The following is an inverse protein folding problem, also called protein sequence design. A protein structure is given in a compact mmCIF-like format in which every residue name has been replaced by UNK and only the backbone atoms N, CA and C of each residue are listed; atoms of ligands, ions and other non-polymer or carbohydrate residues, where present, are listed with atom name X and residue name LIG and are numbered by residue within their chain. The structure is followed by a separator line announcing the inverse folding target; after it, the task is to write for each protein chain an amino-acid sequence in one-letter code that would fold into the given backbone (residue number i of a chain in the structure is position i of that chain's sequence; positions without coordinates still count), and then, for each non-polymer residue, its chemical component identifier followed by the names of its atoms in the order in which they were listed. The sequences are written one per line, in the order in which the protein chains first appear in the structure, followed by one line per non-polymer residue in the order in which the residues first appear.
data_IF_840031138510
#
_entry.id   IF_840031138510
#
_cell.length_a   1.000
_cell.length_b   1.000
_cell.length_c   1.000
_cell.angle_alpha   90.00
_cell.angle_beta   90.00
_cell.angle_gamma   90.00
#
_symmetry.space_group_name_H-M   'P 1'
#
loop_
_entity.id
_entity.type
_entity.pdbx_description
1 polymer ?
#
# COMPACT_ATOMS: atom_id res chain seq x y z
N UNK A 1 -54.31 -60.92 -65.78
CA UNK A 1 -53.01 -60.34 -65.72
C UNK A 1 -53.69 -59.12 -64.29
N UNK A 2 -52.74 -58.97 -63.52
CA UNK A 2 -53.17 -57.53 -62.59
C UNK A 2 -53.32 -58.04 -60.96
N UNK A 3 -52.17 -58.51 -60.32
CA UNK A 3 -51.90 -57.77 -58.85
C UNK A 3 -50.61 -58.10 -58.45
N UNK A 4 -49.89 -57.86 -58.78
CA UNK A 4 -48.30 -57.85 -57.99
C UNK A 4 -47.48 -56.65 -58.43
N UNK A 5 -47.97 -55.56 -58.02
CA UNK A 5 -47.69 -54.27 -58.38
C UNK A 5 -48.80 -53.57 -57.19
N UNK A 6 -48.40 -53.44 -55.71
CA UNK A 6 -48.47 -52.54 -54.52
C UNK A 6 -47.87 -52.70 -53.23
N UNK A 7 -46.94 -54.03 -53.12
CA UNK A 7 -46.48 -53.64 -51.68
C UNK A 7 -45.01 -52.54 -51.75
N UNK A 8 -44.40 -52.39 -52.89
CA UNK A 8 -43.35 -51.39 -53.70
C UNK A 8 -43.28 -49.92 -52.90
N UNK A 9 -44.81 -49.78 -53.20
CA UNK A 9 -45.03 -47.98 -53.26
C UNK A 9 -44.95 -47.31 -51.65
N UNK A 10 -45.08 -48.26 -50.71
CA UNK A 10 -44.80 -47.82 -49.48
C UNK A 10 -43.92 -48.01 -48.82
N UNK A 11 -42.49 -48.46 -49.36
CA UNK A 11 -41.76 -48.27 -48.77
C UNK A 11 -40.42 -47.41 -49.20
N UNK A 12 -40.84 -46.63 -50.08
CA UNK A 12 -40.31 -45.41 -50.95
C UNK A 12 -40.58 -44.69 -50.34
N UNK A 13 -41.84 -44.04 -50.00
CA UNK A 13 -42.24 -43.07 -49.91
C UNK A 13 -42.26 -43.08 -47.83
N UNK A 14 -41.72 -44.27 -47.46
CA UNK A 14 -40.97 -43.97 -45.81
C UNK A 14 -40.00 -44.04 -45.94
N UNK A 15 -39.01 -44.55 -47.06
CA UNK A 15 -37.77 -44.04 -46.96
C UNK A 15 -37.35 -42.75 -47.25
N UNK A 16 -38.66 -42.32 -48.12
CA UNK A 16 -38.00 -40.79 -48.95
C UNK A 16 -38.32 -39.32 -47.54
N UNK A 17 -39.79 -40.24 -46.57
CA UNK A 17 -40.13 -39.53 -45.61
C UNK A 17 -38.24 -39.22 -44.51
N UNK A 18 -38.82 -40.73 -44.07
CA UNK A 18 -36.78 -40.62 -43.30
C UNK A 18 -36.08 -39.90 -43.75
N UNK A 19 -35.77 -39.97 -45.09
CA UNK A 19 -34.89 -39.17 -45.40
C UNK A 19 -34.74 -37.49 -45.59
N UNK A 20 -35.98 -36.86 -45.87
CA UNK A 20 -36.14 -35.68 -45.58
C UNK A 20 -36.53 -35.23 -44.44
N UNK A 21 -36.87 -36.30 -43.05
CA UNK A 21 -36.66 -35.89 -41.63
C UNK A 21 -35.21 -35.84 -41.59
N UNK A 22 -34.50 -36.47 -41.69
CA UNK A 22 -32.95 -36.75 -41.31
C UNK A 22 -32.34 -35.14 -41.96
N UNK A 23 -32.84 -34.60 -43.17
CA UNK A 23 -32.45 -33.64 -43.98
C UNK A 23 -32.27 -32.46 -43.06
N UNK A 24 -33.87 -32.20 -42.85
CA UNK A 24 -34.29 -31.37 -41.90
C UNK A 24 -33.87 -31.48 -40.26
N UNK A 25 -33.34 -32.11 -40.07
CA UNK A 25 -32.57 -32.23 -38.41
C UNK A 25 -31.04 -31.91 -38.87
N UNK A 26 -30.18 -32.37 -39.98
CA UNK A 26 -28.99 -32.14 -40.23
C UNK A 26 -29.15 -30.51 -40.51
N UNK A 27 -29.97 -29.84 -40.87
CA UNK A 27 -29.87 -28.67 -41.28
C UNK A 27 -30.14 -27.52 -40.24
N UNK A 28 -30.86 -28.18 -39.05
CA UNK A 28 -31.76 -27.61 -37.80
C UNK A 28 -30.23 -28.09 -37.08
N UNK A 29 -29.05 -28.86 -37.18
CA UNK A 29 -28.10 -29.17 -36.13
C UNK A 29 -26.60 -27.94 -36.90
N UNK A 30 -27.06 -27.82 -38.00
CA UNK A 30 -25.83 -27.03 -38.37
C UNK A 30 -25.95 -25.50 -38.51
N UNK A 31 -27.47 -25.33 -38.07
CA UNK A 31 -27.84 -24.04 -37.51
C UNK A 31 -27.70 -23.61 -36.13
N UNK A 32 -27.89 -24.86 -35.72
CA UNK A 32 -27.38 -24.37 -34.00
C UNK A 32 -26.10 -24.40 -33.74
N UNK A 33 -25.19 -25.24 -33.97
CA UNK A 33 -23.83 -24.90 -34.36
C UNK A 33 -23.44 -23.44 -34.73
N UNK A 34 -23.94 -23.45 -35.95
CA UNK A 34 -23.24 -21.83 -36.44
C UNK A 34 -23.62 -20.80 -35.73
N UNK A 35 -25.11 -20.61 -34.93
CA UNK A 35 -25.22 -19.91 -33.85
C UNK A 35 -24.43 -19.93 -32.48
N UNK A 36 -24.25 -21.10 -31.99
CA UNK A 36 -23.29 -21.17 -30.97
C UNK A 36 -21.72 -20.85 -31.07
N UNK A 37 -21.13 -20.77 -32.17
CA UNK A 37 -19.97 -20.46 -32.74
C UNK A 37 -19.95 -19.15 -32.98
N UNK A 38 -20.96 -18.17 -33.26
CA UNK A 38 -20.73 -16.88 -33.58
C UNK A 38 -21.17 -16.28 -32.10
N UNK A 39 -22.27 -16.45 -31.54
CA UNK A 39 -21.90 -16.53 -29.90
C UNK A 39 -20.71 -16.56 -29.28
N UNK A 40 -20.03 -17.91 -28.89
CA UNK A 40 -18.95 -17.61 -28.50
C UNK A 40 -17.34 -17.04 -28.95
N UNK A 41 -17.77 -16.64 -30.42
CA UNK A 41 -16.95 -15.71 -30.80
C UNK A 41 -17.22 -14.06 -30.37
N UNK A 42 -18.64 -13.80 -30.26
CA UNK A 42 -18.78 -12.47 -29.76
C UNK A 42 -18.57 -12.46 -28.40
N UNK A 43 -18.29 -13.33 -27.39
CA UNK A 43 -18.27 -13.67 -26.07
C UNK A 43 -16.62 -13.29 -25.77
N UNK A 44 -15.98 -13.94 -26.40
CA UNK A 44 -14.46 -13.95 -26.92
C UNK A 44 -13.93 -12.65 -27.27
N UNK A 45 -14.44 -11.91 -27.86
CA UNK A 45 -14.22 -10.58 -28.54
C UNK A 45 -14.48 -9.49 -27.65
N UNK A 46 -15.70 -9.61 -26.99
CA UNK A 46 -15.96 -8.84 -25.68
C UNK A 46 -15.18 -9.15 -24.68
N UNK A 47 -14.54 -10.07 -24.32
CA UNK A 47 -13.82 -10.64 -22.94
C UNK A 47 -12.34 -9.92 -23.63
N UNK A 48 -11.75 -10.20 -24.66
CA UNK A 48 -10.52 -9.25 -25.19
C UNK A 48 -9.99 -7.96 -25.61
N UNK A 49 -11.83 -7.75 -25.98
CA UNK A 49 -12.03 -5.75 -25.69
C UNK A 49 -11.85 -5.46 -24.13
N UNK A 50 -12.38 -5.99 -23.51
CA UNK A 50 -12.39 -5.95 -21.85
C UNK A 50 -11.02 -5.15 -21.34
N UNK A 51 -10.80 -6.96 -21.67
CA UNK A 51 -8.88 -6.57 -20.97
C UNK A 51 -7.82 -5.97 -21.77
N UNK A 52 -7.93 -5.48 -23.11
CA UNK A 52 -7.76 -4.37 -23.78
C UNK A 52 -7.71 -2.92 -22.99
N UNK A 53 -8.99 -2.68 -22.55
CA UNK A 53 -9.40 -1.70 -21.75
C UNK A 53 -8.94 -1.70 -20.89
N UNK A 54 -8.81 -2.72 -19.62
CA UNK A 54 -8.37 -2.77 -18.37
C UNK A 54 -6.90 -2.44 -18.29
N UNK A 55 -6.07 -3.16 -19.23
CA UNK A 55 -5.22 -2.96 -19.51
C UNK A 55 -3.97 -1.18 -19.66
N UNK A 56 -4.91 -0.80 -20.71
CA UNK A 56 -5.15 0.71 -20.96
C UNK A 56 -5.34 1.33 -19.64
N UNK A 57 -6.30 1.03 -19.00
CA UNK A 57 -6.38 1.69 -17.23
C UNK A 57 -5.49 1.64 -16.82
N UNK A 58 -4.98 0.82 -16.35
CA UNK A 58 -3.97 0.15 -15.16
C UNK A 58 -2.71 1.20 -15.61
N UNK A 59 -2.36 0.93 -16.83
CA UNK A 59 -1.12 1.77 -17.87
C UNK A 59 -1.07 3.05 -17.44
N UNK A 60 -1.92 3.90 -18.11
CA UNK A 60 -2.34 5.14 -17.74
C UNK A 60 -2.31 5.53 -16.30
N UNK A 61 -3.02 4.97 -14.99
CA UNK A 61 -2.34 4.87 -13.63
C UNK A 61 -1.02 5.07 -13.50
N UNK A 62 -0.55 3.96 -14.06
CA UNK A 62 0.74 4.31 -13.61
C UNK A 62 1.82 5.04 -14.04
N UNK A 63 1.53 5.71 -15.28
CA UNK A 63 2.35 6.60 -15.90
C UNK A 63 1.88 8.12 -15.22
N UNK A 64 0.84 8.18 -14.59
CA UNK A 64 -0.21 9.16 -14.12
C UNK A 64 1.24 9.60 -12.65
N UNK A 65 0.93 7.85 -11.59
CA UNK A 65 1.69 8.31 -10.83
C UNK A 65 3.18 7.76 -11.04
N UNK A 66 3.26 7.57 -11.92
CA UNK A 66 5.34 7.69 -11.96
C UNK A 66 5.85 9.13 -12.55
N UNK A 67 4.70 9.77 -13.56
CA UNK A 67 5.48 11.34 -14.29
C UNK A 67 4.36 12.40 -14.00
N UNK A 68 3.62 11.99 -13.13
CA UNK A 68 2.52 13.29 -13.11
C UNK A 68 1.69 12.84 -15.05
N UNK A 69 0.40 13.74 -14.74
CA UNK A 69 0.05 13.73 -16.15
C UNK A 69 0.48 14.77 -16.87
N UNK A 70 0.90 14.35 -17.95
CA UNK A 70 0.69 15.27 -19.43
C UNK A 70 0.13 14.96 -20.60
N UNK A 71 -1.14 15.55 -20.57
CA UNK A 71 -1.72 15.15 -21.85
C UNK A 71 -1.63 13.62 -22.70
N UNK A 72 -1.23 12.88 -21.85
CA UNK A 72 -1.11 11.50 -22.60
C UNK A 72 -2.22 11.05 -23.19
N UNK A 73 -2.00 10.91 -24.99
CA UNK A 73 -3.26 10.16 -25.72
C UNK A 73 -2.44 8.58 -26.30
N UNK A 74 -2.38 7.92 -25.80
CA UNK A 74 -1.99 6.78 -26.02
C UNK A 74 -3.45 5.67 -26.90
N UNK A 75 -2.77 5.93 -28.59
CA UNK A 75 -3.54 5.62 -29.16
C UNK A 75 -2.97 4.22 -30.24
N UNK A 76 -4.24 3.66 -30.12
CA UNK A 76 -4.02 1.62 -30.94
C UNK A 76 -3.12 1.21 -30.60
N UNK A 77 -2.34 0.88 -29.18
CA UNK A 77 -1.21 0.15 -28.47
C UNK A 77 -1.91 -1.30 -28.40
N UNK A 78 -1.04 -2.27 -29.22
CA UNK A 78 -1.05 -3.60 -29.05
C UNK A 78 -1.10 -4.17 -27.84
N UNK A 79 -1.90 -5.22 -27.45
CA UNK A 79 -1.37 -5.89 -26.46
C UNK A 79 0.17 -6.47 -26.55
N UNK A 80 0.61 -7.33 -26.18
CA UNK A 80 2.03 -8.08 -26.17
C UNK A 80 1.95 -9.41 -26.56
N UNK A 81 0.23 -9.62 -26.24
CA UNK A 81 -0.34 -11.27 -27.08
C UNK A 81 -0.86 -10.93 -28.60
N UNK A 82 -0.93 -9.82 -28.69
CA UNK A 82 -1.49 -9.40 -30.15
C UNK A 82 -2.64 -9.81 -30.98
N UNK A 83 -3.80 -9.72 -29.82
CA UNK A 83 -4.87 -10.45 -30.14
C UNK A 83 -6.15 -8.81 -29.80
N UNK A 84 -5.47 -7.65 -29.54
CA UNK A 84 -6.55 -7.14 -29.13
C UNK A 84 -5.56 -5.52 -28.79
N UNK A 85 -6.30 -4.29 -29.36
CA UNK A 85 -5.59 -3.02 -29.11
C UNK A 85 -6.67 -2.23 -27.89
N UNK A 86 -5.87 -1.45 -27.10
CA UNK A 86 -6.75 -0.41 -26.65
C UNK A 86 -5.68 1.43 -27.23
N UNK A 87 -7.12 2.36 -26.40
CA UNK A 87 -6.60 3.73 -26.75
C UNK A 87 -6.79 4.21 -25.50
N UNK A 88 -6.28 5.18 -24.91
CA UNK A 88 -6.34 5.55 -23.57
C UNK A 88 -6.39 7.09 -23.71
N UNK A 89 -7.31 7.87 -22.93
CA UNK A 89 -7.39 9.08 -23.21
C UNK A 89 -7.61 9.35 -21.30
N UNK A 90 -7.13 10.36 -21.06
CA UNK A 90 -6.05 11.25 -19.77
C UNK A 90 -7.15 12.57 -20.10
N UNK A 91 -8.07 12.69 -19.05
CA UNK A 91 -8.51 14.29 -18.69
C UNK A 91 -7.82 14.78 -17.56
N UNK A 92 -7.81 15.44 -17.30
CA UNK A 92 -6.94 16.69 -16.07
C UNK A 92 -8.06 17.11 -15.51
N UNK A 93 -8.62 17.70 -14.54
CA UNK A 93 -9.87 18.45 -13.94
C UNK A 93 -9.42 19.87 -13.96
N UNK A 94 -10.19 21.09 -13.56
CA UNK A 94 -11.21 20.50 -13.46
C UNK A 94 -12.04 20.49 -15.25
N UNK A 95 -12.78 19.29 -14.98
CA UNK A 95 -13.35 18.98 -16.63
C UNK A 95 -14.62 18.33 -16.60
N UNK A 96 -15.32 17.82 -17.29
CA UNK A 96 -16.78 17.13 -17.24
C UNK A 96 -16.55 16.36 -18.28
N UNK A 97 -15.82 14.88 -18.52
CA UNK A 97 -15.93 13.91 -19.18
C UNK A 97 -17.13 12.65 -19.49
N UNK A 98 -17.78 12.70 -20.46
CA UNK A 98 -18.73 11.45 -20.58
C UNK A 98 -19.89 12.04 -19.41
N UNK A 99 -20.39 13.08 -18.80
CA UNK A 99 -21.02 13.03 -18.00
C UNK A 99 -20.21 12.89 -16.64
N UNK A 100 -19.40 12.40 -16.12
CA UNK A 100 -17.83 12.31 -15.10
C UNK A 100 -17.70 13.88 -14.48
N UNK A 101 -17.85 14.39 -13.57
CA UNK A 101 -17.40 15.81 -13.45
C UNK A 101 -15.85 15.05 -12.38
N UNK A 102 -14.97 15.76 -13.08
CA UNK A 102 -13.79 15.57 -12.47
C UNK A 102 -13.04 17.05 -11.54
N UNK A 103 -13.16 16.86 -10.56
CA UNK A 103 -13.28 18.09 -9.92
C UNK A 103 -12.58 19.35 -9.78
N UNK A 104 -10.87 18.96 -9.68
CA UNK A 104 -9.76 19.49 -9.30
C UNK A 104 -8.78 19.11 -10.31
N UNK A 105 -7.61 20.03 -10.13
CA UNK A 105 -6.56 19.76 -11.33
C UNK A 105 -5.41 18.31 -10.34
N UNK A 106 -5.78 18.03 -9.10
CA UNK A 106 -5.52 16.73 -8.74
C UNK A 106 -6.29 15.58 -9.53
N UNK A 107 -7.33 15.64 -9.72
CA UNK A 107 -8.30 14.31 -10.41
C UNK A 107 -7.76 14.30 -11.92
N UNK A 108 -7.33 12.93 -12.12
CA UNK A 108 -7.72 12.17 -14.24
C UNK A 108 -8.94 11.97 -14.25
N UNK A 109 -9.45 11.62 -15.67
CA UNK A 109 -11.00 10.70 -15.32
C UNK A 109 -9.66 10.21 -16.65
N UNK A 110 -9.37 8.69 -16.21
CA UNK A 110 -8.94 7.65 -17.31
C UNK A 110 -10.33 7.06 -18.12
N UNK A 111 -9.94 7.32 -19.75
CA UNK A 111 -11.06 6.75 -20.38
C UNK A 111 -10.02 5.81 -21.23
N UNK A 112 -10.08 4.72 -20.98
CA UNK A 112 -9.84 3.22 -21.75
C UNK A 112 -10.62 2.75 -22.56
N UNK A 113 -10.62 2.45 -24.17
CA UNK A 113 -10.84 2.05 -24.93
C UNK A 113 -10.59 0.91 -25.64
N UNK A 114 -10.74 -0.82 -25.08
CA UNK A 114 -10.25 -1.69 -25.53
C UNK A 114 -11.43 -2.54 -27.13
N UNK A 115 -10.20 -2.17 -27.94
CA UNK A 115 -10.58 -3.14 -29.38
C UNK A 115 -10.47 -4.13 -29.83
N UNK A 116 -11.32 -5.62 -29.72
CA UNK A 116 -10.26 -6.86 -30.62
C UNK A 116 -10.00 -6.38 -31.97
N UNK A 117 -8.76 -6.70 -31.74
CA UNK A 117 -8.38 -6.69 -33.80
C UNK A 117 -8.83 -7.67 -34.76
N UNK A 118 -8.67 -7.00 -36.35
CA UNK A 118 -8.80 -8.05 -37.01
C UNK A 118 -10.38 -8.65 -36.89
N UNK A 119 -11.50 -8.16 -36.39
CA UNK A 119 -12.43 -8.50 -36.87
C UNK A 119 -13.18 -7.44 -37.78
N UNK A 120 -14.52 -7.78 -38.52
CA UNK A 120 -14.64 -6.58 -38.92
C UNK A 120 -15.93 -5.39 -38.51
N UNK A 121 -16.47 -5.88 -37.34
CA UNK A 121 -17.09 -5.41 -36.28
C UNK A 121 -16.82 -5.82 -35.45
N UNK A 122 -15.41 -5.09 -34.64
CA UNK A 122 -14.61 -5.49 -33.22
C UNK A 122 -15.73 -5.18 -32.44
N UNK A 123 -15.47 -6.18 -31.27
CA UNK A 123 -16.29 -5.83 -29.75
C UNK A 123 -15.33 -4.39 -29.45
N UNK A 124 -16.18 -3.87 -28.68
CA UNK A 124 -15.69 -2.53 -28.09
C UNK A 124 -16.01 -2.05 -26.64
N UNK A 125 -15.16 -2.61 -25.56
CA UNK A 125 -15.34 -1.76 -24.63
C UNK A 125 -14.42 -0.52 -23.68
N UNK A 126 -15.29 0.13 -22.90
CA UNK A 126 -15.13 1.31 -22.38
C UNK A 126 -14.73 1.47 -20.39
N UNK A 127 -13.48 1.64 -19.87
CA UNK A 127 -12.78 1.73 -19.12
C UNK A 127 -13.41 3.31 -18.19
N UNK A 128 -13.81 3.83 -17.67
CA UNK A 128 -13.48 4.70 -17.37
C UNK A 128 -13.32 4.73 -15.93
N UNK A 129 -11.90 5.55 -15.61
CA UNK A 129 -11.57 5.37 -14.10
C UNK A 129 -11.45 7.35 -13.12
N UNK A 130 -11.74 7.19 -12.21
CA UNK A 130 -11.48 9.09 -12.11
C UNK A 130 -10.00 8.29 -10.65
N UNK A 131 -9.38 9.11 -11.10
CA UNK A 131 -7.83 8.81 -10.25
C UNK A 131 -7.81 10.15 -10.07
N UNK A 132 -7.04 10.22 -8.17
CA UNK A 132 -6.47 10.99 -7.64
C UNK A 132 -5.18 11.23 -7.57
N UNK A 133 -4.16 11.81 -8.47
CA UNK A 133 -2.99 11.80 -7.73
C UNK A 133 -3.02 13.15 -6.69
N UNK A 134 -3.00 12.32 -5.48
CA UNK A 134 -2.18 13.09 -4.63
C UNK A 134 -0.72 13.46 -5.08
N UNK A 135 -0.04 14.32 -4.02
CA UNK A 135 1.44 14.06 -4.01
C UNK A 135 1.85 13.06 -3.88
N UNK A 136 2.38 11.99 -4.77
CA UNK A 136 3.13 10.42 -4.50
C UNK A 136 3.11 10.52 -2.24
N UNK A 137 2.33 9.65 -2.48
CA UNK A 137 2.18 8.95 -0.56
C UNK A 137 3.47 10.17 0.22
N UNK A 138 2.87 11.14 0.65
CA UNK A 138 3.59 12.12 1.40
C UNK A 138 4.29 12.39 2.45
N UNK A 139 4.19 10.99 3.04
CA UNK A 139 4.77 9.99 3.52
C UNK A 139 6.26 8.92 3.22
N UNK A 140 6.88 9.25 2.76
CA UNK A 140 8.23 8.36 2.34
C UNK A 140 8.96 9.00 3.90
N UNK A 141 8.70 9.48 5.11
CA UNK A 141 9.19 10.38 5.86
C UNK A 141 8.92 10.02 7.17
N UNK A 142 9.61 9.57 7.50
CA UNK A 142 9.90 8.78 8.89
C UNK A 142 9.61 9.21 10.16
N UNK A 143 9.73 10.86 10.34
CA UNK A 143 9.08 11.74 11.21
C UNK A 143 8.70 13.24 10.36
N UNK A 144 7.70 13.82 10.53
CA UNK A 144 7.06 14.79 9.96
C UNK A 144 6.39 15.74 11.29
N UNK A 145 7.01 16.82 11.09
CA UNK A 145 6.37 17.49 12.34
C UNK A 145 6.02 19.08 11.45
N UNK A 146 4.85 19.51 12.35
CA UNK A 146 4.23 20.69 12.07
C UNK A 146 5.52 21.97 12.41
N UNK A 147 5.94 22.13 13.52
CA UNK A 147 6.72 23.43 14.06
C UNK A 147 8.26 22.71 14.08
N UNK A 148 8.36 21.51 15.00
CA UNK A 148 9.89 21.39 15.36
C UNK A 148 10.25 20.45 15.81
N UNK A 149 11.24 19.73 15.43
CA UNK A 149 12.01 18.28 15.36
C UNK A 149 13.75 18.57 16.21
N UNK A 150 13.56 18.50 17.51
CA UNK A 150 14.11 18.35 18.49
C UNK A 150 15.34 16.72 18.45
N UNK A 151 16.52 15.97 18.03
CA UNK A 151 16.84 15.20 18.38
C UNK A 151 17.72 15.31 19.19
N UNK A 152 17.68 14.79 20.76
CA UNK A 152 18.61 15.70 21.56
C UNK A 152 19.06 14.36 22.59
N UNK A 153 20.36 14.58 22.94
CA UNK A 153 21.09 13.51 23.50
C UNK A 153 21.03 11.68 23.32
N UNK A 154 22.53 11.16 24.14
CA UNK A 154 22.01 9.76 23.54
C UNK A 154 22.21 9.24 22.26
N UNK A 155 21.97 8.33 21.92
CA UNK A 155 22.33 7.59 20.86
C UNK A 155 20.70 7.73 19.68
N UNK A 156 20.68 9.10 19.12
CA UNK A 156 19.44 8.83 18.40
C UNK A 156 19.31 9.01 17.13
N UNK A 157 18.48 8.03 16.82
CA UNK A 157 19.07 7.37 15.24
C UNK A 157 17.16 7.42 14.28
N UNK A 158 17.51 7.85 13.04
CA UNK A 158 16.60 7.74 12.03
C UNK A 158 16.42 7.42 10.86
N UNK A 159 16.21 5.51 10.27
CA UNK A 159 16.81 4.92 10.15
C UNK A 159 15.69 4.64 8.88
N UNK A 160 16.29 4.66 7.77
CA UNK A 160 15.45 3.72 6.33
C UNK A 160 15.50 2.27 6.79
N UNK A 161 14.65 2.13 5.91
CA UNK A 161 14.25 0.13 6.27
C UNK A 161 15.95 -0.21 5.37
N UNK A 162 16.72 -0.73 5.76
CA UNK A 162 18.02 -1.73 5.25
C UNK A 162 17.09 -2.92 6.39
N UNK A 163 16.14 -3.85 5.46
CA UNK A 163 15.56 -5.67 5.19
C UNK A 163 16.56 -6.19 4.99
N UNK A 164 17.31 -7.02 5.89
CA UNK A 164 18.32 -7.95 5.30
C UNK A 164 17.45 -8.17 3.56
N UNK A 165 18.31 -8.55 2.73
CA UNK A 165 17.81 -8.81 1.36
C UNK A 165 16.91 -10.34 1.15
N UNK A 166 15.92 -10.16 0.95
CA UNK A 166 15.67 -11.76 1.37
C UNK A 166 15.63 -13.01 0.69
N UNK A 167 15.81 -14.03 1.17
CA UNK A 167 16.71 -15.12 0.92
C UNK A 167 16.75 -15.73 -0.03
N UNK A 168 17.35 -15.38 -1.17
CA UNK A 168 17.09 -16.05 -2.30
C UNK A 168 17.01 -17.54 -2.40
N UNK A 169 16.50 -18.44 -2.15
CA UNK A 169 16.35 -19.82 -2.12
C UNK A 169 15.99 -19.52 -3.82
N UNK A 170 16.86 -20.15 -4.58
CA UNK A 170 16.16 -20.44 -6.21
C UNK A 170 15.16 -21.34 -5.97
N UNK A 171 14.54 -21.06 -6.83
CA UNK A 171 13.21 -21.51 -7.28
C UNK A 171 13.46 -23.06 -7.73
N UNK A 172 12.93 -23.71 -7.22
CA UNK A 172 12.73 -25.32 -7.34
C UNK A 172 13.12 -25.55 -8.98
N UNK A 173 14.37 -26.11 -8.64
CA UNK A 173 14.73 -26.25 -10.78
C UNK A 173 13.58 -27.38 -11.14
N UNK A 174 12.30 -27.04 -11.84
CA UNK A 174 11.22 -28.15 -11.99
C UNK A 174 12.34 -29.56 -12.98
N UNK A 175 12.10 -30.40 -12.31
CA UNK A 175 12.78 -32.00 -13.03
C UNK A 175 12.32 -31.74 -14.30
N UNK A 176 13.22 -31.55 -15.39
CA UNK A 176 13.60 -31.72 -16.76
C UNK A 176 12.95 -33.13 -17.23
N UNK A 177 11.65 -33.61 -17.65
CA UNK A 177 11.22 -35.16 -17.69
C UNK A 177 12.06 -35.61 -18.93
N UNK A 178 12.98 -36.39 -18.34
CA UNK A 178 14.11 -37.38 -19.09
C UNK A 178 14.47 -37.78 -20.20
N UNK A 179 15.02 -37.54 -21.23
CA UNK A 179 16.11 -38.30 -22.19
C UNK A 179 16.49 -39.03 -21.35
N UNK A 180 16.10 -40.56 -21.32
CA UNK A 180 17.13 -41.61 -20.86
C UNK A 180 18.06 -41.78 -22.36
N UNK A 181 19.40 -41.43 -22.23
CA UNK A 181 20.34 -41.98 -23.19
C UNK A 181 21.25 -42.31 -22.06
N UNK A 182 21.70 -43.92 -22.14
CA UNK A 182 22.51 -44.77 -21.05
C UNK A 182 24.22 -43.87 -22.12
N UNK A 183 25.27 -43.57 -21.59
CA UNK A 183 26.25 -44.13 -21.62
C UNK A 183 27.46 -43.57 -20.69
N UNK A 184 27.90 -43.80 -20.10
CA UNK A 184 29.20 -43.85 -19.32
C UNK A 184 30.48 -43.08 -19.46
N UNK A 185 30.71 -42.43 -17.98
CA UNK A 185 32.28 -41.52 -17.77
C UNK A 185 31.97 -40.51 -17.95
N UNK A 186 32.47 -39.40 -17.13
CA UNK A 186 33.67 -38.87 -16.52
C UNK A 186 33.48 -37.69 -15.40
N UNK A 187 34.27 -37.95 -14.34
CA UNK A 187 33.56 -36.88 -13.28
C UNK A 187 34.89 -35.95 -13.59
N UNK A 188 34.31 -34.63 -14.37
CA UNK A 188 35.30 -33.30 -14.22
C UNK A 188 34.41 -32.61 -13.81
N UNK A 189 34.30 -31.68 -12.36
CA UNK A 189 33.44 -30.86 -11.52
C UNK A 189 33.32 -29.64 -12.61
N UNK A 190 32.30 -29.44 -12.78
CA UNK A 190 31.64 -28.22 -13.37
C UNK A 190 32.16 -27.20 -11.98
N UNK A 191 32.84 -26.37 -12.15
CA UNK A 191 33.40 -25.22 -11.22
C UNK A 191 32.00 -24.47 -11.54
N UNK A 192 30.87 -24.59 -10.81
CA UNK A 192 29.59 -23.29 -11.05
C UNK A 192 30.09 -22.15 -10.31
N UNK A 193 30.26 -21.10 -11.36
CA UNK A 193 30.78 -20.00 -10.92
C UNK A 193 29.31 -19.11 -11.07
N UNK A 194 28.80 -19.37 -10.03
CA UNK A 194 27.41 -18.39 -9.14
C UNK A 194 27.61 -17.70 -9.42
N UNK A 195 28.35 -16.21 -9.51
CA UNK A 195 28.41 -15.41 -9.82
C UNK A 195 26.89 -14.38 -8.74
N UNK A 196 27.08 -14.54 -7.59
CA UNK A 196 26.10 -14.03 -6.74
C UNK A 196 25.67 -12.64 -7.28
N UNK A 197 24.89 -12.01 -7.68
CA UNK A 197 24.66 -10.94 -7.99
C UNK A 197 23.62 -10.31 -7.15
N UNK A 198 24.74 -9.76 -5.92
CA UNK A 198 23.74 -8.48 -4.70
C UNK A 198 23.30 -7.64 -5.97
N UNK A 199 21.95 -7.86 -5.27
CA UNK A 199 21.18 -7.11 -6.28
C UNK A 199 21.06 -5.83 -5.15
N UNK A 200 21.86 -4.90 -4.63
CA UNK A 200 21.48 -3.80 -3.66
C UNK A 200 19.78 -3.63 -3.73
N UNK A 201 19.45 -3.87 -2.97
CA UNK A 201 17.68 -3.12 -2.62
C UNK A 201 18.25 -1.72 -2.74
N UNK A 202 17.60 -1.09 -3.35
CA UNK A 202 18.14 0.56 -3.24
C UNK A 202 16.83 0.86 -2.04
N UNK A 203 18.12 1.43 -1.01
CA UNK A 203 17.03 1.45 0.31
C UNK A 203 16.78 3.28 -0.01
N UNK A 204 15.78 3.28 -0.15
CA UNK A 204 14.87 4.76 0.02
C UNK A 204 15.23 5.53 1.28
N UNK A 205 16.42 6.51 1.24
CA UNK A 205 16.94 7.09 2.46
C UNK A 205 15.50 7.85 3.70
N UNK A 206 16.13 7.63 4.52
CA UNK A 206 15.14 7.90 5.73
C UNK A 206 15.02 9.59 5.56
N UNK A 207 13.60 10.23 5.40
CA UNK A 207 13.39 11.63 5.61
C UNK A 207 13.05 11.81 6.73
N UNK A 208 13.46 13.14 6.98
CA UNK A 208 12.77 13.97 8.54
C UNK A 208 12.34 15.49 7.90
N UNK A 209 11.13 15.77 8.15
CA UNK A 209 10.69 17.01 7.96
C UNK A 209 9.86 17.96 8.99
N UNK A 210 9.78 18.95 8.67
CA UNK A 210 9.23 20.20 9.24
C UNK A 210 8.42 20.81 7.95
N UNK A 211 6.67 21.47 8.53
CA UNK A 211 6.00 22.45 7.74
C UNK A 211 6.17 23.86 8.14
N UNK A 212 6.92 24.28 9.09
CA UNK A 212 6.46 25.58 9.47
C UNK A 212 7.32 26.99 8.31
N UNK A 213 7.04 27.71 8.02
CA UNK A 213 7.48 28.64 6.71
C UNK A 213 8.97 29.60 8.35
N UNK A 214 8.53 30.05 9.19
CA UNK A 214 9.08 30.70 10.07
C UNK A 214 10.23 30.47 11.00
N UNK A 215 9.90 29.23 11.60
CA UNK A 215 10.23 28.14 13.08
C UNK A 215 10.59 26.71 12.63
N UNK A 216 10.41 26.44 12.14
CA UNK A 216 10.42 25.28 11.27
C UNK A 216 11.77 24.14 12.02
N UNK A 217 12.51 24.25 12.45
CA UNK A 217 13.69 23.79 13.01
C UNK A 217 14.16 22.56 13.42
N UNK A 218 15.22 22.01 13.16
CA UNK A 218 15.52 20.74 12.84
C UNK A 218 16.93 20.75 13.58
N UNK A 219 16.91 20.46 15.00
CA UNK A 219 17.98 20.12 16.08
C UNK A 219 18.20 19.13 16.21
N UNK A 220 19.58 18.67 16.07
CA UNK A 220 20.72 17.49 16.06
C UNK A 220 21.98 17.44 17.21
N UNK A 221 21.36 17.14 18.29
CA UNK A 221 22.24 17.47 19.40
C UNK A 221 23.03 15.89 19.62
N UNK A 222 24.14 15.68 19.79
CA UNK A 222 24.85 14.66 21.04
C UNK A 222 24.98 13.28 20.22
N UNK A 223 25.34 12.81 18.95
CA UNK A 223 25.06 11.31 18.93
C UNK A 223 24.18 11.08 17.77
N UNK A 224 23.23 12.18 17.49
CA UNK A 224 21.96 12.29 16.08
C UNK A 224 22.16 11.61 14.78
N UNK A 225 21.40 11.12 14.44
CA UNK A 225 22.13 10.44 13.31
C UNK A 225 20.90 10.19 12.38
N UNK A 226 21.09 10.65 10.88
CA UNK A 226 19.78 10.18 10.07
C UNK A 226 20.25 9.19 9.32
N UNK A 227 19.79 8.00 9.04
CA UNK A 227 20.03 7.05 8.48
C UNK A 227 21.47 6.72 8.04
N UNK A 228 22.21 6.68 8.95
CA UNK A 228 23.61 6.42 8.91
C UNK A 228 24.42 7.49 8.27
N UNK A 229 23.89 9.01 8.39
CA UNK A 229 24.33 9.84 7.47
C UNK A 229 24.03 9.93 5.79
N UNK A 230 22.78 8.82 5.54
CA UNK A 230 21.92 9.07 3.98
C UNK A 230 20.83 9.65 3.93
N UNK A 231 20.24 9.99 5.47
CA UNK A 231 18.81 10.71 4.93
C UNK A 231 18.89 12.05 5.10
N UNK A 232 17.65 12.49 4.52
CA UNK A 232 17.29 13.69 3.97
C UNK A 232 16.94 14.55 4.64
N UNK A 233 17.18 15.89 5.30
CA UNK A 233 16.14 17.08 5.70
C UNK A 233 14.67 17.69 5.19
N UNK A 234 14.03 17.59 5.10
CA UNK A 234 13.42 18.46 4.87
C UNK A 234 12.62 19.76 5.26
N UNK A 235 13.03 20.97 5.25
CA UNK A 235 12.24 21.86 5.96
C UNK A 235 11.45 22.85 5.71
N UNK A 236 10.04 23.32 6.29
CA UNK A 236 9.23 24.20 5.28
C UNK A 236 9.20 25.08 5.18
N UNK A 237 8.65 25.41 4.06
CA UNK A 237 8.57 26.59 2.63
C UNK A 237 9.19 27.71 3.59
N UNK A 238 10.21 28.63 2.73
CA UNK A 238 11.09 29.42 2.51
C UNK A 238 12.49 28.91 3.81
N UNK A 239 12.26 27.40 4.56
CA UNK A 239 13.59 27.45 5.14
C UNK A 239 14.86 26.66 4.54
N UNK A 240 15.78 26.73 4.99
CA UNK A 240 17.06 26.77 4.56
C UNK A 240 18.05 25.48 5.15
N UNK A 241 18.99 25.35 4.75
CA UNK A 241 20.59 24.85 5.85
C UNK A 241 20.33 25.47 7.21
N UNK A 242 20.18 26.90 7.18
CA UNK A 242 20.27 27.21 8.35
C UNK A 242 18.90 27.29 9.47
N UNK A 243 18.02 26.85 8.93
CA UNK A 243 17.00 26.09 9.80
C UNK A 243 17.62 25.12 10.74
N UNK A 244 18.49 23.95 9.64
CA UNK A 244 18.77 22.91 10.79
C UNK A 244 19.90 23.43 11.82
N UNK A 245 20.18 23.15 13.13
CA UNK A 245 20.75 23.09 13.91
C UNK A 245 21.54 21.97 14.30
N UNK A 246 22.62 21.39 13.63
CA UNK A 246 23.57 20.43 13.58
C UNK A 246 24.39 20.87 15.08
N UNK A 247 24.72 20.38 16.01
CA UNK A 247 25.60 20.53 17.53
C UNK A 247 26.07 18.51 17.68
N UNK A 248 25.28 17.65 17.12
CA UNK A 248 26.31 16.43 16.90
C UNK A 248 27.36 16.55 16.77
N UNK A 249 28.07 14.94 17.40
CA UNK A 249 29.28 14.84 17.51
C UNK A 249 29.51 14.21 16.16
N UNK A 250 28.56 13.90 15.44
CA UNK A 250 28.52 13.31 14.07
C UNK A 250 28.62 14.22 13.08
N UNK A 251 29.46 14.89 12.82
CA UNK A 251 28.80 15.93 11.43
C UNK A 251 28.70 14.96 10.39
N UNK A 252 28.32 14.11 9.93
CA UNK A 252 27.47 13.54 9.01
C UNK A 252 26.60 12.44 9.30
N UNK A 253 25.41 13.45 10.46
CA UNK A 253 24.10 13.09 10.76
C UNK A 253 23.02 13.12 9.41
N UNK A 254 23.27 13.58 8.28
CA UNK A 254 22.16 13.25 7.44
C UNK A 254 23.14 14.09 6.05
N UNK A 255 22.38 13.81 5.20
CA UNK A 255 22.83 13.87 3.62
C UNK A 255 22.94 15.41 3.36
N UNK A 256 21.66 15.46 2.79
CA UNK A 256 21.19 16.48 2.37
C UNK A 256 19.99 17.58 2.95
N UNK A 257 19.89 19.19 2.99
CA UNK A 257 18.65 19.70 3.55
C UNK A 257 18.18 20.17 2.21
N UNK A 258 16.34 20.21 1.78
CA UNK A 258 15.75 20.56 0.90
C UNK A 258 15.06 21.24 1.36
N UNK A 259 14.40 22.62 0.90
CA UNK A 259 13.31 23.14 1.70
C UNK A 259 11.97 22.29 0.68
N UNK A 260 10.73 22.50 1.65
CA UNK A 260 9.50 22.53 1.18
C UNK A 260 8.98 23.31 0.08
N UNK A 261 8.60 23.19 -1.20
CA UNK A 261 8.01 24.45 -1.97
C UNK A 261 6.92 24.75 -1.23
N UNK A 262 6.43 24.15 -0.58
CA UNK A 262 4.67 24.84 0.05
C UNK A 262 4.12 23.86 0.90
N UNK A 263 3.32 24.40 2.17
CA UNK A 263 2.90 23.84 3.46
C UNK A 263 1.95 23.12 3.05
N UNK A 264 2.32 22.10 3.30
CA UNK A 264 1.16 20.90 3.70
C UNK A 264 0.20 21.24 4.25
N UNK A 265 -1.13 20.83 4.01
CA UNK A 265 -2.16 21.01 4.61
C UNK A 265 -2.26 19.57 5.85
N UNK A 266 -2.67 19.45 6.99
CA UNK A 266 -2.55 18.31 7.85
C UNK A 266 -3.86 18.63 8.53
N UNK A 267 -4.54 16.90 8.12
CA UNK A 267 -5.97 17.14 8.49
C UNK A 267 -6.01 16.87 10.00
N UNK A 268 -7.00 17.44 10.33
CA UNK A 268 -7.52 17.79 12.33
C UNK A 268 -8.32 16.23 12.91
N UNK A 269 -7.54 15.65 13.74
CA UNK A 269 -7.90 14.41 14.44
C UNK A 269 -9.45 14.79 13.84
N UNK A 270 -10.59 13.92 13.73
CA UNK A 270 -11.66 13.68 13.85
C UNK A 270 -12.14 12.63 14.97
N UNK A 271 -12.41 12.82 16.08
CA UNK A 271 -13.03 11.64 16.84
C UNK A 271 -14.01 10.69 16.54
N UNK A 272 -14.32 9.76 16.51
CA UNK A 272 -15.60 8.98 15.94
C UNK A 272 -16.72 9.25 16.85
N UNK A 273 -16.30 8.86 17.91
CA UNK A 273 -17.85 8.74 19.40
C UNK A 273 -17.30 10.05 19.88
N UNK A 274 -18.51 10.28 20.69
CA UNK A 274 -18.83 11.34 21.60
C UNK A 274 -17.84 11.13 22.90
N UNK A 275 -17.00 11.78 23.34
CA UNK A 275 -16.14 11.80 24.45
C UNK A 275 -16.79 11.02 25.50
N UNK A 276 -16.65 9.62 26.25
CA UNK A 276 -16.73 9.36 27.21
C UNK A 276 -15.78 9.64 28.57
N UNK A 277 -16.35 10.27 30.14
CA UNK A 277 -15.71 10.45 30.79
C UNK A 277 -15.83 9.82 31.89
N UNK A 278 -16.22 8.46 32.17
CA UNK A 278 -15.78 7.41 32.93
C UNK A 278 -14.12 6.99 32.88
N UNK A 279 -13.47 6.70 34.07
CA UNK A 279 -12.19 6.49 34.17
C UNK A 279 -12.37 4.82 34.30
N UNK A 280 -11.27 4.15 33.98
CA UNK A 280 -11.06 2.46 33.59
C UNK A 280 -9.60 2.45 34.10
N UNK A 281 -9.36 1.82 35.68
CA UNK A 281 -8.43 0.97 35.42
C UNK A 281 -8.00 -0.38 34.97
N UNK A 282 -7.46 -0.92 34.03
CA UNK A 282 -7.02 -2.25 34.05
C UNK A 282 -5.65 -2.77 34.84
N UNK A 283 -6.16 -3.72 35.48
CA UNK A 283 -5.09 -4.25 36.53
C UNK A 283 -4.74 -5.69 36.00
N UNK A 284 -5.50 -6.41 35.46
CA UNK A 284 -5.03 -7.87 34.88
C UNK A 284 -5.27 -7.48 33.43
N UNK A 285 -4.94 -8.66 32.61
CA UNK A 285 -5.40 -8.49 30.94
C UNK A 285 -6.56 -9.04 31.18
N UNK A 286 -6.82 -7.76 30.11
CA UNK A 286 -8.35 -7.18 29.96
C UNK A 286 -8.60 -6.95 28.05
N UNK A 287 -9.44 -7.74 27.35
CA UNK A 287 -10.45 -7.20 26.06
C UNK A 287 -11.44 -6.15 26.28
N UNK A 288 -10.70 -5.10 25.58
CA UNK A 288 -12.00 -4.19 25.23
C UNK A 288 -12.83 -4.34 24.52
N UNK A 289 -14.14 -3.77 24.58
CA UNK A 289 -15.07 -4.23 23.59
C UNK A 289 -14.75 -3.74 22.15
N UNK A 290 -14.93 -3.60 21.34
CA UNK A 290 -14.35 -2.95 20.18
C UNK A 290 -15.61 -1.72 19.73
N UNK A 291 -14.80 -0.66 18.90
CA UNK A 291 -15.98 0.36 18.29
C UNK A 291 -16.93 1.23 19.28
N UNK A 292 -16.07 1.52 20.31
CA UNK A 292 -16.25 2.35 21.76
C UNK A 292 -15.61 3.51 22.20
N UNK A 293 -16.52 4.44 23.24
CA UNK A 293 -15.00 5.69 23.68
C UNK A 293 -15.38 5.16 24.89
N UNK A 294 -13.61 5.58 25.42
CA UNK A 294 -13.49 5.07 26.68
C UNK A 294 -13.17 6.11 27.56
N UNK A 295 -13.00 7.15 28.47
CA UNK A 295 -12.83 7.86 29.11
C UNK A 295 -10.86 7.88 29.28
N UNK A 296 -11.02 8.16 30.62
CA UNK A 296 -9.03 8.34 30.86
C UNK A 296 -9.01 6.38 30.95
N UNK A 297 -8.32 6.13 30.48
CA UNK A 297 -7.98 4.22 30.73
C UNK A 297 -6.35 4.37 31.31
N UNK A 298 -6.67 4.14 32.25
CA UNK A 298 -4.57 3.48 33.16
C UNK A 298 -4.53 1.86 32.99
N UNK A 299 -3.61 1.76 32.80
CA UNK A 299 -3.37 0.62 32.54
C UNK A 299 -1.84 -0.29 33.34
N UNK A 300 -2.42 -0.77 34.45
CA UNK A 300 -1.42 -0.69 35.55
C UNK A 300 -0.32 -1.81 35.36
N UNK A 301 0.98 -1.48 35.91
CA UNK A 301 2.51 -2.66 35.53
C UNK A 301 1.61 -3.91 35.64
N UNK A 302 2.44 -4.39 34.49
CA UNK A 302 2.55 -5.73 34.55
C UNK A 302 0.77 -6.98 33.79
N UNK A 303 -0.31 -5.34 34.15
CA UNK A 303 -1.23 -5.95 33.24
C UNK A 303 -1.39 -5.91 31.89
N UNK A 304 -2.28 -6.12 30.73
CA UNK A 304 -2.13 -6.66 29.17
C UNK A 304 -3.63 -6.09 28.64
N UNK A 305 -3.62 -4.78 27.87
CA UNK A 305 -4.45 -4.35 27.24
C UNK A 305 -4.71 -4.93 26.05
N UNK A 306 -5.89 -5.39 25.35
CA UNK A 306 -6.24 -6.09 24.56
C UNK A 306 -6.99 -5.60 23.75
N UNK A 307 -6.36 -5.09 21.97
CA UNK A 307 -7.19 -4.51 21.45
C UNK A 307 -7.88 -5.46 20.52
N UNK A 308 -9.36 -6.12 20.37
CA UNK A 308 -9.13 -6.55 19.08
C UNK A 308 -8.58 -6.00 17.66
N UNK A 309 -8.38 -7.19 16.59
CA UNK A 309 -8.21 -6.13 15.11
C UNK A 309 -9.07 -5.68 14.64
N UNK A 310 -9.06 -4.67 13.47
CA UNK A 310 -9.91 -4.39 12.77
C UNK A 310 -10.90 -3.02 12.95
N UNK A 311 -10.68 -3.12 14.07
CA UNK A 311 -11.77 -2.21 14.82
C UNK A 311 -11.17 -0.62 15.02
N UNK A 312 -11.63 0.21 15.67
CA UNK A 312 -11.70 1.56 16.26
C UNK A 312 -12.12 1.73 17.92
N UNK A 313 -11.22 2.57 18.46
CA UNK A 313 -10.90 3.04 19.96
C UNK A 313 -10.90 3.93 20.12
N UNK A 314 -11.98 4.29 20.78
CA UNK A 314 -11.10 6.13 21.24
C UNK A 314 -11.58 6.24 23.34
N UNK A 315 -10.27 7.15 23.24
CA UNK A 315 -9.75 7.14 24.52
C UNK A 315 -9.72 8.33 24.79
N UNK A 316 -10.03 9.19 26.19
CA UNK A 316 -10.34 10.24 26.53
C UNK A 316 -8.24 10.70 27.01
N UNK A 317 -8.07 9.83 27.30
CA UNK A 317 -6.43 9.96 27.58
C UNK A 317 -6.23 8.55 27.65
N UNK A 318 -4.86 7.68 27.71
CA UNK A 318 -4.30 6.81 27.73
C UNK A 318 -3.38 6.25 28.60
N UNK A 319 -2.95 5.94 29.49
CA UNK A 319 -1.40 5.51 30.43
C UNK A 319 -1.60 4.51 30.30
N UNK A 320 -0.14 3.84 29.87
CA UNK A 320 0.10 2.79 30.15
C UNK A 320 1.65 2.10 31.10
N UNK A 321 1.53 1.87 31.85
CA UNK A 321 2.95 1.89 33.06
C UNK A 321 3.73 0.64 33.01
N UNK A 322 4.57 0.78 33.02
CA UNK A 322 5.65 -0.41 32.52
C UNK A 322 5.35 -2.03 32.72
N UNK A 323 6.13 -2.72 32.55
CA UNK A 323 5.61 -3.84 31.94
C UNK A 323 4.53 -4.77 30.84
N UNK A 324 3.57 -3.49 31.09
CA UNK A 324 2.38 -3.84 30.43
C UNK A 324 2.40 -3.91 28.51
N UNK A 325 1.85 -4.55 28.28
CA UNK A 325 1.45 -4.55 26.79
C UNK A 325 0.03 -4.21 25.96
N UNK A 326 0.00 -3.41 25.03
CA UNK A 326 -1.07 -2.93 24.50
C UNK A 326 -0.94 -4.22 23.39
N UNK A 327 -1.60 -5.14 23.05
CA UNK A 327 -1.68 -6.55 22.17
C UNK A 327 -2.43 -5.99 20.87
N UNK A 328 -2.33 -6.13 19.78
CA UNK A 328 -3.10 -5.59 18.46
C UNK A 328 -3.57 -7.38 17.98
N UNK A 329 -4.78 -7.87 18.20
CA UNK A 329 -4.84 -8.96 17.53
C UNK A 329 -4.19 -9.39 16.13
N UNK A 330 -4.27 -10.91 15.13
CA UNK A 330 -3.72 -11.68 14.59
C UNK A 330 -4.52 -10.90 13.34
N UNK A 331 -3.22 -11.26 12.39
CA UNK A 331 -3.51 -10.84 10.98
C UNK A 331 -4.95 -10.64 10.42
N UNK A 332 -5.09 -9.64 10.45
CA UNK A 332 -6.27 -8.62 9.54
C UNK A 332 -6.15 -8.24 8.22
N UNK A 333 -6.33 -7.55 6.98
CA UNK A 333 -5.82 -6.83 5.84
C UNK A 333 -5.91 -5.03 6.54
N UNK A 334 -7.30 -5.34 7.68
CA UNK A 334 -7.62 -3.71 7.89
C UNK A 334 -6.75 -3.11 9.45
N UNK A 335 -6.60 -2.05 9.21
CA UNK A 335 -5.99 -1.58 10.71
C UNK A 335 -6.54 -1.15 11.85
N UNK A 336 -6.04 -1.15 13.08
CA UNK A 336 -7.00 -1.16 14.91
C UNK A 336 -6.48 0.15 14.52
N UNK A 337 -7.36 1.44 14.57
CA UNK A 337 -7.32 2.78 15.15
C UNK A 337 -7.56 3.51 16.19
N UNK A 338 -6.56 4.22 16.78
CA UNK A 338 -7.03 3.92 18.48
C UNK A 338 -6.94 5.74 18.46
N UNK A 339 -8.09 6.33 18.73
CA UNK A 339 -8.10 7.61 18.46
C UNK A 339 -7.96 7.94 20.11
N UNK A 340 -6.86 9.39 20.18
CA UNK A 340 -6.80 9.81 21.71
C UNK A 340 -7.15 11.22 21.58
N UNK A 341 -7.81 11.69 22.83
CA UNK A 341 -8.52 13.02 22.90
C UNK A 341 -7.49 13.70 23.23
N UNK A 342 -7.01 13.83 24.54
CA UNK A 342 -6.57 14.83 25.42
C UNK A 342 -4.81 14.23 25.89
N UNK A 343 -4.49 13.00 25.14
CA UNK A 343 -3.02 12.36 25.75
C UNK A 343 -2.58 11.24 26.11
N UNK A 344 -1.27 10.82 25.62
CA UNK A 344 -0.89 9.44 25.57
C UNK A 344 0.10 9.27 26.55
N UNK A 345 0.20 8.58 27.26
CA UNK A 345 1.41 8.13 28.17
C UNK A 345 1.75 6.55 28.01
N UNK A 346 2.67 6.22 27.27
CA UNK A 346 3.11 4.90 27.14
C UNK A 346 4.91 4.52 27.86
N UNK A 347 4.75 3.70 28.64
CA UNK A 347 5.82 3.16 29.78
C UNK A 347 6.27 1.63 29.39
N UNK A 348 5.23 1.19 28.52
CA UNK A 348 5.31 -0.12 28.28
C UNK A 348 5.59 -0.41 27.09
N UNK A 349 5.56 -2.04 26.41
CA UNK A 349 5.63 -2.90 25.31
C UNK A 349 4.56 -2.28 24.38
N UNK A 350 4.15 -1.95 22.97
CA UNK A 350 3.32 -2.57 21.92
C UNK A 350 3.51 -3.37 21.41
N UNK A 351 2.97 -4.73 21.37
CA UNK A 351 3.15 -5.99 21.02
C UNK A 351 2.13 -5.69 19.46
N UNK A 352 2.23 -5.25 18.56
CA UNK A 352 1.53 -5.34 17.42
C UNK A 352 1.59 -6.56 16.56
N UNK A 353 0.51 -7.70 17.08
CA UNK A 353 0.67 -9.16 16.30
C UNK A 353 1.34 -9.30 15.07
N UNK A 354 0.50 -8.82 14.09
CA UNK A 354 0.59 -8.13 12.78
C UNK A 354 2.20 -8.12 12.09
N UNK A 355 2.94 -7.94 13.26
CA UNK A 355 3.81 -7.24 12.76
C UNK A 355 4.33 -6.40 11.74
N UNK A 356 3.63 -5.54 11.08
CA UNK A 356 3.56 -4.50 10.66
C UNK A 356 3.08 -2.97 10.96
N UNK A 357 3.33 -2.06 11.30
CA UNK A 357 3.02 -0.80 11.94
C UNK A 357 1.78 -0.21 11.30
N UNK A 358 1.39 -0.74 9.69
CA UNK A 358 0.39 -0.18 9.27
C UNK A 358 -0.70 -0.27 9.79
N UNK A 359 -0.84 -1.78 10.70
CA UNK A 359 -1.76 -2.24 11.14
C UNK A 359 -2.50 -2.25 12.60
N UNK A 360 -1.55 -0.83 13.14
CA UNK A 360 -2.01 0.06 14.62
C UNK A 360 -1.55 0.82 14.34
N UNK A 361 -2.48 2.18 14.34
CA UNK A 361 -2.63 3.94 14.45
C UNK A 361 -2.94 4.03 15.56
N UNK A 362 -2.58 5.31 15.77
CA UNK A 362 -2.45 5.77 16.82
C UNK A 362 -2.89 7.26 16.51
N UNK A 363 -3.98 7.83 16.68
CA UNK A 363 -4.88 9.93 15.97
C UNK A 363 -4.61 9.80 17.72
N UNK A 364 -3.79 11.31 17.75
CA UNK A 364 -3.77 11.95 18.73
C UNK A 364 -4.54 13.45 18.62
N UNK A 365 -5.90 14.24 18.95
CA UNK A 365 -5.98 14.88 18.49
C UNK A 365 -5.20 15.79 19.55
N UNK A 366 -5.41 16.14 20.51
CA UNK A 366 -4.62 16.65 21.43
C UNK A 366 -4.01 16.41 22.69
N UNK A 367 -3.00 17.38 23.04
CA UNK A 367 -1.81 17.04 24.33
C UNK A 367 -0.83 16.83 24.26
N UNK A 368 -0.21 15.96 25.28
CA UNK A 368 1.11 15.27 25.24
C UNK A 368 1.09 13.92 25.06
N UNK A 369 1.96 13.33 24.20
CA UNK A 369 2.37 12.21 23.64
C UNK A 369 3.83 11.53 24.32
N UNK A 370 3.60 10.76 25.38
CA UNK A 370 5.28 10.63 26.03
C UNK A 370 5.07 9.28 25.46
N UNK A 371 6.63 8.66 24.67
CA UNK A 371 6.73 7.03 24.94
C UNK A 371 8.23 7.01 25.37
N UNK A 372 8.00 6.30 26.58
CA UNK A 372 9.71 5.90 26.90
C UNK A 372 9.63 4.80 27.25
N UNK A 373 10.51 4.17 26.97
CA UNK A 373 11.59 2.71 27.08
C UNK A 373 10.32 1.62 25.97
N UNK A 374 9.46 2.44 25.31
CA UNK A 374 8.80 1.43 24.52
C UNK A 374 9.40 1.52 23.00
N UNK A 375 9.58 -0.20 22.76
CA UNK A 375 9.96 -0.28 21.38
C UNK A 375 8.43 -1.35 20.64
N UNK A 376 8.37 -0.63 19.68
CA UNK A 376 7.00 -1.10 18.90
C UNK A 376 7.24 -0.44 17.73
N UNK A 377 5.78 -1.59 16.52
CA UNK A 377 5.91 -1.11 15.58
C UNK A 377 3.88 -0.72 15.39
N UNK A 378 4.08 0.89 15.46
CA UNK A 378 2.94 1.59 14.85
C UNK A 378 2.94 2.71 14.17
N UNK A 379 1.64 3.53 13.86
CA UNK A 379 1.94 4.46 12.98
C UNK A 379 1.54 5.68 14.24
N UNK A 380 1.84 6.91 14.12
CA UNK A 380 2.17 8.00 15.29
C UNK A 380 1.40 9.05 14.24
N UNK A 381 0.17 9.34 14.73
CA UNK A 381 -0.43 10.67 14.08
C UNK A 381 -1.32 11.73 15.43
N UNK A 382 0.12 12.63 15.37
CA UNK A 382 -0.51 13.86 16.54
C UNK A 382 -0.06 15.35 15.74
N UNK A 383 -0.51 15.65 14.72
CA UNK A 383 -0.28 16.73 13.93
C UNK A 383 0.13 18.00 15.26
N UNK A 384 -1.33 18.20 16.57
CA UNK A 384 -1.50 19.38 16.92
C UNK A 384 -0.84 19.29 18.55
N UNK A 385 -0.33 18.15 18.47
CA UNK A 385 0.72 17.61 20.19
C UNK A 385 1.70 18.04 19.91
N UNK A 386 2.82 17.85 21.17
CA UNK A 386 4.12 17.27 21.18
C UNK A 386 4.19 16.16 21.47
N UNK A 387 5.38 15.07 20.99
CA UNK A 387 5.59 13.73 21.39
C UNK A 387 6.86 13.97 21.72
N UNK A 388 7.07 12.85 23.06
CA UNK A 388 8.49 12.32 23.17
C UNK A 388 8.99 11.17 23.18
N UNK A 389 9.77 11.17 22.58
CA UNK A 389 10.51 10.10 22.59
C UNK A 389 11.53 10.04 23.50
N UNK A 390 11.40 8.94 24.49
CA UNK A 390 12.41 9.21 25.53
C UNK A 390 12.87 7.81 25.87
N UNK A 391 14.10 7.74 26.85
CA UNK A 391 15.17 6.75 27.48
C UNK A 391 14.92 5.07 26.73
N UNK A 392 15.16 5.15 25.07
CA UNK A 392 15.44 3.61 24.49
C UNK A 392 14.18 4.06 24.16
N UNK A 393 13.48 4.58 23.69
CA UNK A 393 12.15 4.48 22.88
C UNK A 393 12.47 4.43 21.19
N UNK A 394 11.93 3.05 20.76
CA UNK A 394 12.43 2.88 19.35
C UNK A 394 10.36 3.26 18.62
N UNK A 395 10.46 3.60 18.04
CA UNK A 395 8.93 3.73 16.85
C UNK A 395 9.58 2.69 15.91
N UNK A 396 9.34 1.94 15.22
CA UNK A 396 9.09 0.99 13.95
C UNK A 396 7.92 1.52 12.91
N UNK A 397 8.15 2.02 11.88
CA UNK A 397 6.48 2.96 11.56
C UNK A 397 7.07 4.28 10.95
N UNK A 398 5.56 4.83 11.05
CA UNK A 398 6.21 6.49 10.80
C UNK A 398 5.32 7.95 12.04
N UNK A 399 5.75 9.12 12.16
CA UNK A 399 5.67 9.62 12.98
C UNK A 399 5.27 10.78 12.76
N UNK A 400 3.80 11.46 12.61
CA UNK A 400 3.63 12.89 12.46
C UNK A 400 3.33 13.47 13.95
N UNK A 401 3.45 14.94 14.23
CA UNK A 401 3.27 15.62 15.37
C UNK A 401 3.37 16.45 15.23
N UNK A 402 3.14 17.91 16.23
CA UNK A 402 3.03 19.61 15.98
C UNK A 402 4.52 19.84 16.50
N UNK A 403 4.96 19.11 17.50
CA UNK A 403 6.53 19.10 18.21
C UNK A 403 6.80 17.70 18.16
N UNK A 404 8.09 17.22 17.93
CA UNK A 404 8.36 15.73 18.42
C UNK A 404 10.08 16.27 19.04
N UNK A 405 10.63 15.60 20.05
CA UNK A 405 11.50 15.98 20.69
C UNK A 405 11.73 13.97 21.27
N UNK A 406 13.01 13.70 20.30
CA UNK A 406 13.96 12.28 20.30
C UNK A 406 14.96 12.55 21.03
N UNK A 407 14.94 11.78 22.53
CA UNK A 407 15.59 12.11 23.83
C UNK A 407 16.57 10.65 23.41
N UNK A 408 17.16 10.74 23.26
CA UNK A 408 18.12 9.00 23.75
C UNK A 408 18.74 8.65 25.48
N UNK A 409 18.60 7.86 25.64
CA UNK A 409 19.80 7.59 27.13
C UNK A 409 21.28 7.35 26.35
N UNK A 410 21.99 7.83 27.77
CA UNK A 410 23.41 7.76 27.41
C UNK A 410 23.34 5.87 26.85
N UNK A 411 22.72 5.16 27.77
CA UNK A 411 22.95 3.75 27.26
C UNK A 411 21.83 2.99 26.57
N UNK A 412 20.61 4.01 25.93
CA UNK A 412 20.02 3.20 25.09
C UNK A 412 19.53 4.16 23.77
N UNK A 413 19.38 3.56 22.94
CA UNK A 413 18.71 4.25 21.53
C UNK A 413 17.18 4.76 21.64
N UNK A 414 16.86 5.77 21.18
CA UNK A 414 15.85 6.48 20.85
C UNK A 414 15.82 7.10 19.71
N UNK A 415 14.50 6.41 18.91
CA UNK A 415 14.17 6.70 16.99
C UNK A 415 13.07 6.66 16.42
N UNK A 416 13.39 6.72 15.37
CA UNK A 416 12.16 5.96 14.27
C UNK A 416 12.36 5.37 13.23
N UNK A 417 12.29 4.31 12.94
CA UNK A 417 13.19 3.59 12.21
C UNK A 417 11.49 3.05 10.92
N UNK A 418 11.81 3.14 9.78
CA UNK A 418 11.12 2.73 8.63
C UNK A 418 10.35 1.13 8.95
N UNK A 419 9.39 0.73 8.99
CA UNK A 419 9.16 -0.55 9.25
C UNK A 419 9.50 -1.47 7.36
N UNK A 420 10.39 -2.20 7.67
CA UNK A 420 10.55 -3.09 6.72
C UNK A 420 9.99 -3.97 5.60
N UNK A 421 8.82 -4.16 6.62
CA UNK A 421 7.26 -5.30 6.12
C UNK A 421 6.57 -4.15 5.00
N UNK A 422 6.74 -2.22 5.05
CA UNK A 422 5.93 -1.70 4.75
C UNK A 422 6.43 -1.37 2.90
N UNK A 423 7.45 -1.86 3.03
CA UNK A 423 7.97 -1.37 1.47
C UNK A 423 7.25 -0.87 0.15
N UNK A 424 7.24 -0.35 -0.41
CA UNK A 424 6.40 0.58 -1.14
C UNK A 424 4.93 1.14 -1.02
N UNK A 425 4.64 1.45 0.33
CA UNK A 425 3.32 1.98 1.02
C UNK A 425 3.50 3.43 1.45
N UNK A 426 2.41 4.21 1.39
CA UNK A 426 2.43 5.34 2.49
C UNK A 426 1.47 5.06 3.15
N UNK A 427 2.12 5.87 4.29
CA UNK A 427 1.86 5.29 5.65
C UNK A 427 0.66 6.37 6.08
N UNK A 428 0.42 7.10 5.88
CA UNK A 428 -0.93 8.34 5.65
C UNK A 428 -1.44 8.77 4.68
#
# INVERSE_FOLDING_TARGET
MNRVLKKGGVAIVTVLLVLAVLAVMVVGLVNLSSNGLVQTRHDSGDLNAQYAAEAGAWRAVSEISDHGATGVLWTNQAMEDGGANYTVEVTQGPANVNGTDVPDSNHYYVDSVGRESGAASPAEKHIGMLVKSGPASTFDTAIFVQSSLHLDNGFTEVLASAGPPPPTTPPPTMPVPGGWTGETEDPTSPVLGGGVSTTTVSSTPAHVGTNDTLTGTVSLANNSDIDHGNGDVIVGPGGGTSSVNNTSSNPTAFHNVAPLTQNRSFQAVILPYPTNNSTLTISDDQTLPPDQAYGDVTVGAGATLRLDAAHVYQFKSLTVNGGTIIRQGGSTLDPTNVYIEDGLSLTGTVDNQSAKADKLRFFVKNGSVRLDHATARYVLYAPDSTVDLVNGCILEGALMAGTANVVGAASARSGVRYDPALTGQSIF
#
